data_IF_269289467965
#
_entry.id   IF_269289467965
#
_cell.length_a   1.000
_cell.length_b   1.000
_cell.length_c   1.000
_cell.angle_alpha   90.00
_cell.angle_beta   90.00
_cell.angle_gamma   90.00
#
_symmetry.space_group_name_H-M   'P 1'
#
loop_
_entity.id
_entity.type
_entity.pdbx_description
1 polymer ?
#
# COMPACT_ATOMS: atom_id res chain seq x y z
N UNK A 1 1.29 0.73 2.38
CA UNK A 1 1.99 1.81 3.41
C UNK A 1 0.86 2.76 4.10
N UNK A 2 0.47 3.37 3.43
CA UNK A 2 -0.28 4.73 3.90
C UNK A 2 -1.69 3.78 4.89
N UNK A 3 -2.51 3.29 3.93
CA UNK A 3 -3.39 2.29 5.32
C UNK A 3 -2.97 1.40 6.01
N UNK A 4 -1.97 1.22 6.02
CA UNK A 4 -0.85 0.57 7.23
C UNK A 4 -0.53 1.04 8.03
N UNK A 5 -0.29 2.28 7.84
CA UNK A 5 0.24 3.66 8.72
C UNK A 5 -0.99 4.04 9.19
N UNK A 6 -2.60 4.39 8.86
CA UNK A 6 -3.29 5.31 9.16
C UNK A 6 -4.20 4.72 9.77
N UNK A 7 -4.80 3.25 9.27
CA UNK A 7 -5.59 2.25 9.85
C UNK A 7 -5.20 0.90 10.77
N UNK A 8 -3.82 0.88 10.83
CA UNK A 8 -3.35 -0.72 11.57
C UNK A 8 -2.78 -0.27 12.61
N UNK A 9 -2.80 -1.18 13.70
CA UNK A 9 -3.38 -2.53 13.71
C UNK A 9 -5.26 -1.99 13.72
N UNK A 10 -5.71 -2.72 13.87
CA UNK A 10 -7.42 -2.60 13.80
C UNK A 10 -7.76 -2.34 15.35
N UNK A 11 -7.21 -2.37 15.94
CA UNK A 11 -7.64 -2.45 17.75
C UNK A 11 -6.64 -1.36 18.38
N UNK A 12 -5.69 -0.68 17.49
CA UNK A 12 -4.57 0.36 17.83
C UNK A 12 -4.55 1.03 16.53
N UNK A 13 -4.91 2.19 15.75
CA UNK A 13 -4.31 2.18 14.54
C UNK A 13 -3.52 3.66 14.77
N UNK A 14 -2.40 3.96 14.12
CA UNK A 14 -1.13 4.79 14.06
C UNK A 14 -0.46 4.33 15.44
N UNK A 15 -0.71 3.14 15.73
CA UNK A 15 0.58 2.75 17.33
C UNK A 15 2.10 2.47 16.88
N UNK A 16 2.09 1.56 15.14
CA UNK A 16 3.43 1.30 15.05
C UNK A 16 4.15 2.46 14.29
N UNK A 17 5.48 2.30 14.66
CA UNK A 17 6.52 3.78 14.55
C UNK A 17 6.76 3.09 13.10
N UNK A 18 7.49 4.45 12.03
CA UNK A 18 7.68 4.71 10.89
C UNK A 18 8.43 2.84 9.94
N UNK A 19 9.31 2.92 10.78
CA UNK A 19 10.24 1.78 10.34
C UNK A 19 9.38 0.44 10.99
N UNK A 20 8.37 0.23 12.31
CA UNK A 20 7.72 -1.02 11.89
C UNK A 20 6.74 -0.85 10.92
N UNK A 21 6.55 -0.29 10.73
CA UNK A 21 5.31 0.17 8.96
C UNK A 21 6.42 -0.43 8.05
N UNK A 22 7.61 0.38 7.62
CA UNK A 22 8.13 -0.50 6.85
C UNK A 22 8.67 -1.73 6.70
N UNK A 23 8.94 -2.73 7.69
CA UNK A 23 9.24 -3.85 8.32
C UNK A 23 8.12 -4.34 7.86
N UNK A 24 6.83 -3.91 7.77
CA UNK A 24 5.41 -4.97 7.75
C UNK A 24 4.75 -5.07 6.27
N UNK A 25 4.95 -3.62 5.61
CA UNK A 25 5.15 -3.37 4.74
C UNK A 25 5.75 -4.49 3.45
N UNK A 26 7.21 -4.56 4.20
CA UNK A 26 8.24 -5.90 3.17
C UNK A 26 7.82 -6.57 3.52
N UNK A 27 7.18 -7.46 4.36
CA UNK A 27 6.78 -8.89 4.42
C UNK A 27 5.66 -9.55 3.90
N UNK A 28 4.87 -8.05 3.85
CA UNK A 28 3.58 -8.44 2.55
C UNK A 28 3.77 -8.23 1.56
N UNK A 29 4.73 -7.55 1.31
CA UNK A 29 5.28 -7.30 -0.39
C UNK A 29 5.82 -9.00 -0.75
N UNK A 30 6.77 -9.27 0.19
CA UNK A 30 7.79 -10.31 0.25
C UNK A 30 7.14 -11.46 0.00
N UNK A 31 5.74 -11.77 0.90
CA UNK A 31 5.05 -13.33 0.83
C UNK A 31 3.76 -12.78 -0.27
N UNK A 32 3.39 -11.90 -0.50
CA UNK A 32 3.01 -11.90 -2.46
C UNK A 32 3.73 -12.28 -3.52
N UNK A 33 5.15 -12.33 -3.27
CA UNK A 33 6.38 -12.68 -4.03
C UNK A 33 6.95 -11.40 -5.05
N UNK A 34 6.81 -10.26 -4.27
CA UNK A 34 6.64 -9.11 -5.43
C UNK A 34 8.08 -8.74 -5.20
N UNK A 35 8.49 -8.85 -3.78
CA UNK A 35 10.09 -8.23 -3.40
C UNK A 35 10.63 -9.86 -3.08
N UNK A 36 12.29 -9.75 -2.97
CA UNK A 36 12.98 -10.70 -2.42
C UNK A 36 12.53 -10.51 -1.11
N UNK A 37 12.71 -11.85 -0.02
CA UNK A 37 12.62 -11.72 1.30
C UNK A 37 13.69 -11.09 2.29
N UNK A 38 14.81 -11.19 1.41
CA UNK A 38 16.10 -10.45 2.17
C UNK A 38 16.09 -8.37 1.65
N UNK A 39 15.11 -8.09 1.33
CA UNK A 39 14.97 -6.54 0.66
C UNK A 39 14.64 -5.91 2.08
N UNK A 40 15.59 -4.69 2.38
CA UNK A 40 15.24 -3.85 3.19
C UNK A 40 14.43 -3.03 2.73
N UNK A 41 13.48 -2.46 3.19
CA UNK A 41 12.25 -1.61 2.81
C UNK A 41 12.43 -0.33 3.36
N UNK A 42 12.67 1.10 2.88
CA UNK A 42 13.05 2.03 3.36
C UNK A 42 11.79 3.42 2.42
N UNK A 43 11.48 5.05 2.83
CA UNK A 43 11.09 5.46 1.80
C UNK A 43 11.26 5.91 0.33
N UNK A 44 12.52 5.25 0.41
CA UNK A 44 12.75 5.24 -1.21
C UNK A 44 12.72 4.24 -2.06
N UNK A 45 12.96 2.94 -1.69
CA UNK A 45 13.08 1.83 -1.74
C UNK A 45 11.68 1.36 -2.58
N UNK A 46 10.09 1.93 -1.25
CA UNK A 46 8.74 1.67 -1.66
C UNK A 46 8.37 2.40 -2.62
N UNK A 47 8.80 3.11 -3.48
CA UNK A 47 8.82 4.16 -4.23
C UNK A 47 9.12 3.63 -5.67
N UNK A 48 10.21 2.12 -5.67
CA UNK A 48 10.63 1.52 -6.17
C UNK A 48 9.50 0.43 -6.93
N UNK A 49 8.67 0.05 -6.10
CA UNK A 49 8.02 -1.25 -5.95
C UNK A 49 6.82 -0.94 -7.05
N UNK A 50 7.02 -1.58 -7.89
CA UNK A 50 6.06 -1.93 -9.19
C UNK A 50 4.79 -3.28 -8.78
N UNK A 51 3.80 -2.94 -8.63
CA UNK A 51 2.86 -3.53 -7.90
C UNK A 51 2.10 -4.45 -9.18
N UNK A 52 1.70 -5.68 -9.83
CA UNK A 52 1.75 -6.20 -10.81
C UNK A 52 0.47 -6.18 -11.04
N UNK A 53 -0.61 -5.65 -10.87
CA UNK A 53 -2.04 -5.03 -11.05
C UNK A 53 -2.32 -3.82 -11.51
N UNK A 54 -0.62 -3.09 -12.04
CA UNK A 54 -0.52 -1.66 -11.62
C UNK A 54 -1.52 -0.75 -13.01
N UNK A 55 -1.17 -1.64 -14.04
CA UNK A 55 -2.53 -1.01 -14.90
C UNK A 55 -3.36 -1.98 -14.99
N UNK A 56 -4.32 -3.14 -14.36
CA UNK A 56 -5.53 -3.48 -14.29
C UNK A 56 -6.60 -2.32 -13.86
N UNK A 57 -6.42 -1.22 -13.87
CA UNK A 57 -7.25 -0.93 -13.40
C UNK A 57 -8.15 0.28 -14.38
N UNK A 58 -9.40 -0.17 -14.71
CA UNK A 58 -10.08 0.45 -16.00
C UNK A 58 -11.38 2.29 -15.20
N UNK A 59 -11.56 2.79 -15.65
CA UNK A 59 -12.05 3.86 -15.43
C UNK A 59 -13.84 3.73 -15.68
N UNK A 60 -14.45 3.96 -14.65
CA UNK A 60 -16.06 3.88 -14.78
C UNK A 60 -16.46 4.26 -16.26
N UNK A 61 -17.17 3.14 -16.76
CA UNK A 61 -17.53 3.90 -18.26
C UNK A 61 -18.75 4.88 -18.23
N UNK A 62 -19.43 4.77 -16.94
CA UNK A 62 -20.52 5.91 -16.72
C UNK A 62 -20.22 6.96 -16.91
N UNK A 63 -21.45 7.79 -17.65
CA UNK A 63 -20.86 9.09 -17.34
C UNK A 63 -21.05 9.76 -15.89
N UNK A 64 -20.73 10.99 -15.87
CA UNK A 64 -20.48 11.70 -14.12
C UNK A 64 -22.22 12.30 -13.94
N UNK A 65 -22.72 11.67 -13.04
CA UNK A 65 -23.66 12.27 -12.74
C UNK A 65 -23.78 13.21 -11.45
N UNK A 66 -23.16 14.26 -11.90
CA UNK A 66 -23.38 15.49 -10.76
C UNK A 66 -25.02 15.99 -10.05
N UNK A 67 -25.50 15.67 -9.37
CA UNK A 67 -26.76 15.76 -9.23
C UNK A 67 -26.79 17.15 -8.20
N UNK A 68 -26.01 18.43 -8.92
CA UNK A 68 -26.46 19.22 -7.97
C UNK A 68 -28.16 20.44 -8.10
N UNK A 69 -28.83 19.83 -7.29
CA UNK A 69 -30.15 20.31 -6.80
C UNK A 69 -30.29 21.41 -5.64
#
# INVERSE_FOLDING_TARGET
>A
FDYTKRAMPFNAPGSMSNNDIYAVVAYILAEGGIIDKKTTMNAKAIAKVKMPNRNGFISDPRPDIFNYN
#
